data_IF_149560642504
#
_entry.id   IF_149560642504
#
_cell.length_a   1.000
_cell.length_b   1.000
_cell.length_c   1.000
_cell.angle_alpha   90.00
_cell.angle_beta   90.00
_cell.angle_gamma   90.00
#
_symmetry.space_group_name_H-M   'P 1'
#
loop_
_entity.id
_entity.type
_entity.pdbx_description
1 polymer ?
#
# COMPACT_ATOMS: atom_id res chain seq x y z
N UNK A 1 -4.09 -16.81 -31.01
CA UNK A 1 -5.49 -16.57 -30.16
C UNK A 1 -6.44 -15.47 -30.57
N UNK A 2 -5.84 -14.61 -31.70
CA UNK A 2 -6.27 -13.76 -32.31
C UNK A 2 -7.68 -13.95 -33.07
N UNK A 3 -7.88 -15.20 -33.60
CA UNK A 3 -8.99 -14.91 -35.05
C UNK A 3 -10.06 -15.67 -34.06
N UNK A 4 -10.43 -15.87 -32.93
CA UNK A 4 -11.35 -16.60 -31.90
C UNK A 4 -12.85 -15.21 -32.23
N UNK A 5 -12.25 -14.32 -31.95
CA UNK A 5 -12.93 -12.95 -31.37
C UNK A 5 -13.36 -12.42 -32.80
N UNK A 6 -13.23 -12.80 -33.68
CA UNK A 6 -13.93 -11.76 -35.32
C UNK A 6 -14.81 -12.74 -35.84
N UNK A 7 -15.00 -14.39 -34.91
CA UNK A 7 -16.38 -14.52 -35.69
C UNK A 7 -17.66 -14.37 -34.53
N UNK A 8 -17.23 -13.96 -33.62
CA UNK A 8 -17.96 -13.25 -33.02
C UNK A 8 -19.38 -12.34 -33.30
N UNK A 9 -18.20 -11.41 -34.20
CA UNK A 9 -18.87 -10.00 -34.55
C UNK A 9 -19.41 -10.07 -35.74
N UNK A 10 -19.84 -11.00 -36.09
CA UNK A 10 -20.84 -11.54 -37.54
C UNK A 10 -22.03 -11.88 -37.68
N UNK A 11 -22.12 -12.78 -36.53
CA UNK A 11 -23.40 -13.49 -36.44
C UNK A 11 -24.40 -12.73 -35.38
N UNK A 12 -24.43 -11.55 -34.79
CA UNK A 12 -25.21 -10.71 -33.69
C UNK A 12 -25.44 -9.38 -34.55
N UNK A 13 -26.47 -9.00 -35.93
CA UNK A 13 -26.53 -8.13 -36.54
C UNK A 13 -27.92 -7.72 -36.34
N UNK A 14 -28.64 -8.10 -35.66
CA UNK A 14 -29.97 -8.03 -35.29
C UNK A 14 -30.49 -7.63 -33.64
N UNK A 15 -29.93 -7.27 -33.08
CA UNK A 15 -30.51 -6.49 -31.56
C UNK A 15 -29.28 -5.84 -31.65
N UNK A 16 -28.66 -4.59 -31.60
CA UNK A 16 -28.00 -3.82 -30.80
C UNK A 16 -27.58 -2.05 -31.37
N UNK A 17 -28.91 -1.70 -30.86
CA UNK A 17 -29.05 -0.50 -31.33
C UNK A 17 -29.58 0.47 -30.02
N UNK A 18 -29.33 -0.25 -28.96
CA UNK A 18 -29.55 0.15 -27.28
C UNK A 18 -28.44 -0.81 -26.35
N UNK A 19 -27.37 -0.11 -26.28
CA UNK A 19 -26.45 -0.99 -25.44
C UNK A 19 -24.89 0.13 -25.56
N UNK A 20 -24.76 0.92 -25.87
CA UNK A 20 -22.83 1.30 -25.84
C UNK A 20 -23.14 2.36 -24.47
N UNK A 21 -23.98 2.63 -23.13
CA UNK A 21 -23.76 2.75 -22.09
C UNK A 21 -23.52 1.64 -21.97
N UNK A 22 -21.85 2.10 -21.04
CA UNK A 22 -21.21 0.99 -19.86
C UNK A 22 -19.75 0.10 -20.00
N UNK A 23 -18.95 1.20 -21.11
CA UNK A 23 -18.11 0.90 -20.93
C UNK A 23 -17.17 2.12 -20.46
N UNK A 24 -17.69 2.49 -18.79
CA UNK A 24 -16.47 3.19 -18.40
C UNK A 24 -15.65 2.07 -17.31
N UNK A 25 -14.96 1.91 -18.20
CA UNK A 25 -13.46 0.87 -16.66
C UNK A 25 -12.97 2.02 -16.09
N UNK A 26 -13.47 1.99 -15.31
CA UNK A 26 -12.19 2.91 -14.34
C UNK A 26 -10.77 2.63 -14.48
N UNK A 27 -10.05 3.94 -15.44
CA UNK A 27 -8.97 4.04 -14.82
C UNK A 27 -8.43 3.41 -13.88
N UNK A 28 -7.02 2.59 -13.56
CA UNK A 28 -7.02 2.54 -12.64
C UNK A 28 -6.55 3.65 -11.82
N UNK A 29 -7.22 3.60 -10.66
CA UNK A 29 -6.75 5.18 -9.61
C UNK A 29 -5.55 4.98 -9.69
N UNK A 30 -4.79 6.33 -9.45
CA UNK A 30 -3.28 6.59 -9.81
C UNK A 30 -3.01 5.95 -9.03
N UNK A 31 -1.59 5.31 -9.04
CA UNK A 31 -1.17 4.85 -8.21
C UNK A 31 -0.21 5.76 -7.27
N UNK A 32 -0.34 5.70 -5.95
CA UNK A 32 -0.60 6.46 -5.15
C UNK A 32 0.10 7.35 -4.72
N UNK A 33 0.59 8.63 -5.67
CA UNK A 33 1.69 9.41 -5.35
C UNK A 33 1.27 10.77 -4.51
N UNK A 34 1.45 10.44 -3.80
CA UNK A 34 1.14 11.08 -2.45
C UNK A 34 2.17 12.65 -2.60
N UNK A 35 3.04 12.35 -3.12
CA UNK A 35 4.16 13.35 -3.28
C UNK A 35 3.79 14.12 -4.04
N UNK A 36 3.51 13.98 -5.51
CA UNK A 36 2.75 14.66 -6.38
C UNK A 36 1.25 14.98 -6.51
N UNK A 37 0.65 15.01 -5.29
CA UNK A 37 -0.88 15.12 -5.50
C UNK A 37 -1.31 16.12 -4.32
N UNK A 38 0.15 16.08 -3.20
CA UNK A 38 0.21 17.15 -2.16
C UNK A 38 1.14 18.03 -2.36
N UNK A 39 2.30 18.41 -3.21
CA UNK A 39 3.08 18.87 -3.52
C UNK A 39 3.11 20.57 -3.56
N UNK A 40 1.87 21.00 -3.16
CA UNK A 40 1.38 22.30 -2.57
C UNK A 40 1.53 22.25 -1.15
N UNK A 41 1.04 21.40 -0.29
CA UNK A 41 0.77 21.56 0.55
C UNK A 41 2.21 21.07 1.56
N UNK A 42 3.07 20.07 0.78
CA UNK A 42 4.23 19.89 1.49
C UNK A 42 5.44 21.08 1.20
N UNK A 43 5.27 21.77 0.17
CA UNK A 43 6.13 22.65 0.02
C UNK A 43 5.66 24.27 1.64
N UNK A 44 4.36 23.95 1.70
CA UNK A 44 3.77 25.32 2.24
C UNK A 44 3.73 25.20 3.63
N UNK A 45 3.52 23.54 4.38
CA UNK A 45 3.27 23.58 5.37
C UNK A 45 4.51 22.38 6.11
N UNK A 46 5.16 21.55 5.08
CA UNK A 46 6.22 20.21 5.31
C UNK A 46 7.03 20.42 5.05
N UNK A 47 7.60 21.54 4.77
CA UNK A 47 8.91 21.93 3.63
C UNK A 47 10.42 21.54 4.57
N UNK A 48 10.12 21.76 5.87
CA UNK A 48 11.07 21.19 6.66
C UNK A 48 11.18 19.69 7.63
N UNK A 49 10.25 18.67 6.54
CA UNK A 49 10.18 17.43 6.84
C UNK A 49 11.14 16.97 6.12
N UNK A 50 12.09 16.18 6.88
CA UNK A 50 12.71 14.82 5.81
C UNK A 50 11.63 13.64 5.45
N UNK A 51 11.77 13.42 4.26
CA UNK A 51 11.19 12.53 3.19
C UNK A 51 11.30 10.90 4.27
N UNK A 52 10.76 10.08 4.08
CA UNK A 52 10.56 8.46 4.43
C UNK A 52 9.88 8.56 5.50
N UNK A 53 9.83 7.12 5.98
CA UNK A 53 9.41 6.68 7.13
C UNK A 53 7.93 7.14 7.48
N UNK A 54 6.94 7.26 6.63
CA UNK A 54 6.23 8.32 6.78
C UNK A 54 5.69 9.73 7.30
N UNK A 55 6.74 10.40 7.50
CA UNK A 55 6.71 11.73 8.35
C UNK A 55 5.98 12.59 7.31
N UNK A 56 6.46 13.09 5.75
CA UNK A 56 5.68 13.75 5.08
C UNK A 56 3.76 13.19 5.70
N UNK A 57 3.38 11.87 5.17
CA UNK A 57 1.76 11.71 5.53
C UNK A 57 1.41 12.39 7.02
N UNK A 58 2.85 11.60 7.98
CA UNK A 58 2.16 12.21 9.40
C UNK A 58 1.87 13.81 9.39
N UNK A 59 2.96 14.59 8.80
CA UNK A 59 2.72 15.93 8.34
C UNK A 59 1.45 16.38 7.57
N UNK A 60 1.25 15.82 6.47
CA UNK A 60 -0.10 16.49 5.83
C UNK A 60 -1.47 15.90 6.44
N UNK A 61 -1.20 14.73 7.39
CA UNK A 61 -2.81 14.37 8.51
C UNK A 61 -2.41 15.31 9.39
N UNK A 62 -1.25 15.67 10.09
CA UNK A 62 -1.36 17.09 11.17
C UNK A 62 -2.32 18.61 10.39
N UNK A 63 -2.01 18.51 8.75
CA UNK A 63 -3.04 19.55 8.41
C UNK A 63 -4.40 19.09 7.57
N UNK A 64 -4.79 17.93 8.25
CA UNK A 64 -5.66 17.67 7.20
C UNK A 64 -6.60 18.50 6.38
N UNK A 65 -7.22 19.25 7.33
CA UNK A 65 -8.28 20.92 7.31
C UNK A 65 -7.83 21.73 6.70
N UNK A 66 -6.28 21.54 5.77
CA UNK A 66 -5.32 22.62 4.90
C UNK A 66 -5.43 22.25 3.61
N UNK A 67 -5.60 20.71 3.50
CA UNK A 67 -5.24 20.41 2.47
C UNK A 67 -6.28 20.39 1.25
N UNK A 68 -6.05 20.72 -0.08
CA UNK A 68 -6.75 20.89 -1.18
C UNK A 68 -7.75 19.19 -1.55
N UNK A 69 -8.45 19.66 -2.36
CA UNK A 69 -8.91 18.22 -2.61
C UNK A 69 -8.39 16.71 -3.38
N UNK A 70 -7.33 17.41 -3.83
CA UNK A 70 -6.37 16.49 -4.63
C UNK A 70 -5.75 15.76 -3.89
N UNK A 71 -4.79 16.51 -2.69
CA UNK A 71 -3.97 15.95 -1.87
C UNK A 71 -4.52 15.08 -0.69
N UNK A 72 -6.23 15.59 -0.21
CA UNK A 72 -7.06 15.06 0.85
C UNK A 72 -7.42 14.06 0.52
N UNK A 73 -8.08 13.99 -0.71
CA UNK A 73 -7.91 12.75 -1.71
C UNK A 73 -6.73 11.12 -1.40
N UNK A 74 -5.50 11.72 -1.85
CA UNK A 74 -4.65 10.90 -1.70
C UNK A 74 -3.96 9.99 -0.45
N UNK A 75 -3.95 11.76 0.59
CA UNK A 75 -4.37 11.03 1.71
C UNK A 75 -5.58 9.53 2.46
N UNK A 76 -6.30 10.16 2.11
CA UNK A 76 -7.48 8.80 1.98
C UNK A 76 -7.33 7.77 1.68
N UNK A 77 -7.05 7.53 0.26
CA UNK A 77 -6.36 6.37 -0.38
C UNK A 77 -5.34 5.87 0.16
N UNK A 78 -4.63 6.72 0.97
CA UNK A 78 -2.98 6.10 1.83
C UNK A 78 -3.92 5.30 3.05
N UNK A 79 -4.46 6.01 3.30
CA UNK A 79 -5.58 5.60 5.12
C UNK A 79 -6.18 4.54 4.52
N UNK A 80 -6.79 4.47 3.73
CA UNK A 80 -7.49 3.15 3.38
C UNK A 80 -6.79 1.81 2.85
N UNK A 81 -5.68 2.13 2.48
CA UNK A 81 -4.31 1.19 1.84
C UNK A 81 -3.98 0.46 3.05
N UNK A 82 -3.84 1.71 4.24
CA UNK A 82 -2.83 1.08 4.94
C UNK A 82 -3.42 0.32 6.28
N UNK A 83 -4.94 0.52 6.26
CA UNK A 83 -6.25 -0.08 7.23
C UNK A 83 -5.91 -1.93 7.10
N UNK A 84 -6.02 -1.86 5.39
CA UNK A 84 -5.64 -3.21 4.95
C UNK A 84 -4.50 -3.50 5.32
N UNK A 85 -3.33 -3.28 5.44
CA UNK A 85 -1.89 -3.63 5.76
C UNK A 85 -1.44 -3.96 7.07
N UNK A 86 -2.49 -3.04 8.13
CA UNK A 86 -2.22 -3.05 9.24
C UNK A 86 -3.33 -4.69 9.82
N UNK A 87 -3.95 -4.94 9.30
CA UNK A 87 -4.30 -6.57 9.34
C UNK A 87 -3.62 -7.52 9.21
N UNK A 88 -2.56 -7.57 8.30
CA UNK A 88 -1.78 -8.68 7.87
C UNK A 88 -0.26 -8.30 9.07
N UNK A 89 -0.44 -7.23 9.48
CA UNK A 89 0.88 -7.12 10.57
C UNK A 89 0.84 -7.31 11.61
N UNK A 90 -0.55 -7.29 12.06
CA UNK A 90 -1.50 -7.95 13.55
C UNK A 90 -1.15 -9.08 13.55
N UNK A 91 -1.57 -10.00 12.42
CA UNK A 91 -1.09 -11.39 12.53
C UNK A 91 0.20 -11.59 12.50
N UNK A 92 1.26 -10.89 11.83
CA UNK A 92 2.41 -11.18 11.87
C UNK A 92 3.11 -10.91 13.30
N UNK A 93 3.05 -9.65 13.64
CA UNK A 93 3.17 -9.51 15.30
C UNK A 93 2.85 -10.13 16.40
N UNK A 94 1.40 -11.36 16.29
CA UNK A 94 1.03 -11.83 16.60
C UNK A 94 1.58 -13.50 17.15
N UNK A 95 2.22 -14.19 15.87
CA UNK A 95 3.11 -15.16 16.05
C UNK A 95 4.22 -15.21 16.08
N UNK A 96 4.66 -13.51 15.95
CA UNK A 96 6.44 -13.84 15.93
C UNK A 96 6.92 -12.77 17.21
N UNK A 97 5.73 -12.80 18.25
CA UNK A 97 5.89 -12.15 19.77
C UNK A 97 6.89 -12.23 20.71
N UNK A 98 7.26 -13.82 20.51
CA UNK A 98 8.36 -14.33 21.33
C UNK A 98 9.61 -14.19 20.56
N UNK A 99 9.68 -14.73 19.18
CA UNK A 99 10.76 -14.35 18.44
C UNK A 99 11.35 -12.38 18.43
N UNK A 100 10.40 -11.76 18.14
CA UNK A 100 10.29 -10.96 18.74
C UNK A 100 10.63 -10.10 19.99
N UNK A 101 10.93 -10.75 21.31
CA UNK A 101 11.80 -9.96 22.26
C UNK A 101 12.89 -10.78 22.59
N UNK A 102 12.87 -11.90 22.43
CA UNK A 102 13.54 -13.21 22.88
C UNK A 102 15.12 -13.06 21.79
N UNK A 103 14.63 -12.63 20.21
CA UNK A 103 15.70 -12.73 19.29
C UNK A 103 15.83 -11.17 18.97
N UNK A 104 14.77 -10.35 18.99
CA UNK A 104 14.92 -8.89 18.24
C UNK A 104 14.37 -7.99 19.08
N UNK A 105 14.71 -7.71 20.65
CA UNK A 105 14.29 -6.62 21.83
C UNK A 105 15.09 -5.16 21.09
N UNK A 106 16.65 -5.13 20.84
CA UNK A 106 17.06 -4.37 20.15
C UNK A 106 16.74 -3.56 18.89
N UNK A 107 16.22 -4.26 17.93
CA UNK A 107 15.68 -4.10 16.66
C UNK A 107 14.63 -2.73 16.96
N UNK A 108 13.73 -2.66 18.01
CA UNK A 108 12.83 -1.70 18.12
C UNK A 108 13.42 -0.18 17.94
N UNK A 109 14.61 0.02 18.08
CA UNK A 109 15.02 1.84 18.30
C UNK A 109 15.39 2.38 17.08
N UNK A 110 15.26 1.29 15.52
CA UNK A 110 15.27 1.54 14.54
C UNK A 110 13.68 1.42 13.59
N UNK A 111 13.50 2.74 13.20
CA UNK A 111 12.48 2.10 12.02
C UNK A 111 12.16 1.43 10.95
N UNK A 112 11.22 0.16 11.54
CA UNK A 112 11.19 -1.34 10.87
C UNK A 112 11.91 -2.18 11.54
N UNK A 113 12.60 -2.04 12.38
CA UNK A 113 13.95 -2.86 12.74
C UNK A 113 13.28 -4.45 13.51
N UNK A 114 12.20 -4.04 14.05
CA UNK A 114 11.54 -5.85 14.70
C UNK A 114 11.28 -6.78 12.91
N UNK A 115 10.84 -5.83 11.84
CA UNK A 115 10.67 -6.48 11.11
C UNK A 115 11.88 -6.86 9.78
N UNK A 116 13.17 -5.99 9.96
CA UNK A 116 14.22 -5.92 9.29
C UNK A 116 15.20 -7.29 10.48
N UNK A 117 15.25 -6.70 11.93
CA UNK A 117 15.69 -8.25 12.40
C UNK A 117 15.13 -9.98 11.97
N UNK A 118 13.81 -9.78 12.28
CA UNK A 118 12.89 -11.02 12.27
C UNK A 118 13.57 -11.79 10.64
N UNK A 119 13.80 -10.64 9.17
CA UNK A 119 14.49 -11.23 8.22
C UNK A 119 15.38 -11.98 8.20
N UNK A 120 16.25 -11.02 9.16
CA UNK A 120 18.25 -11.36 9.18
C UNK A 120 18.25 -12.83 10.51
N UNK A 121 16.94 -13.17 10.51
CA UNK A 121 17.27 -13.91 11.80
C UNK A 121 16.40 -15.35 11.13
N UNK A 122 15.76 -15.32 9.86
CA UNK A 122 14.54 -16.29 9.60
C UNK A 122 14.97 -17.86 9.83
N UNK A 123 16.67 -17.95 10.06
CA UNK A 123 16.64 -19.51 10.02
C UNK A 123 16.51 -19.68 12.12
N UNK A 124 16.85 -19.06 12.81
CA UNK A 124 16.57 -18.88 14.27
C UNK A 124 15.26 -18.53 14.82
N UNK A 125 14.54 -18.27 13.66
CA UNK A 125 12.87 -18.35 14.39
C UNK A 125 12.01 -19.40 14.95
N UNK A 126 11.55 -19.08 15.34
CA UNK A 126 10.69 -20.18 15.68
C UNK A 126 10.01 -20.79 14.42
N UNK A 127 9.15 -22.04 14.18
CA UNK A 127 8.64 -22.81 13.18
C UNK A 127 7.43 -21.51 12.83
N UNK A 128 6.15 -20.85 13.55
CA UNK A 128 5.57 -20.52 13.33
C UNK A 128 5.48 -18.94 12.77
N UNK A 129 6.92 -18.77 13.30
CA UNK A 129 7.23 -17.04 13.03
C UNK A 129 8.12 -17.37 11.35
N UNK A 130 9.17 -18.34 11.51
CA UNK A 130 8.89 -18.57 9.82
C UNK A 130 8.14 -18.62 9.16
N UNK A 131 6.98 -19.36 9.13
CA UNK A 131 6.16 -19.96 8.07
C UNK A 131 5.52 -18.43 7.53
N UNK A 132 5.40 -17.47 8.23
CA UNK A 132 5.08 -15.90 8.03
C UNK A 132 5.80 -14.64 7.64
N UNK A 133 7.18 -14.93 8.63
CA UNK A 133 8.11 -14.26 7.44
C UNK A 133 8.34 -14.09 6.48
N UNK A 134 8.36 -16.00 5.60
CA UNK A 134 9.34 -15.97 4.20
C UNK A 134 8.20 -15.58 3.52
N UNK A 135 6.78 -15.06 3.13
CA UNK A 135 6.02 -14.63 2.47
C UNK A 135 5.96 -13.52 1.86
N UNK A 136 6.45 -12.52 3.21
CA UNK A 136 6.86 -11.37 3.59
C UNK A 136 7.80 -10.73 2.59
N UNK A 137 7.66 -11.11 1.31
CA UNK A 137 8.69 -10.07 0.46
C UNK A 137 8.01 -8.79 0.60
N UNK A 138 8.61 -7.98 1.35
CA UNK A 138 9.02 -6.48 1.55
C UNK A 138 9.23 -5.98 0.03
N UNK A 139 8.70 -4.97 -0.29
CA UNK A 139 9.12 -4.62 -1.48
C UNK A 139 10.92 -4.04 -1.35
N UNK A 140 11.68 -4.66 -1.86
CA UNK A 140 13.02 -3.95 -1.52
C UNK A 140 13.28 -3.36 -3.09
N UNK A 141 13.45 -2.14 -2.76
CA UNK A 141 13.87 -1.05 -3.92
C UNK A 141 13.70 -1.37 -4.54
#
# INVERSE_FOLDING_TARGET
MIRITQAVLRLSAISCLVLTALVSTPEPAAANDIIGACETEIATFCAAVEPGHGRLAACLYAHENKLDAACDSAIGDLGDMLDLFFEEVRFLSQVCADDMTNLCAESAAEAGGHFYCLKEHQTELSPGCAAVVEPLRLIDD
#
